data_IF_474224883065
#
_entry.id   IF_474224883065
#
_cell.length_a   1.000
_cell.length_b   1.000
_cell.length_c   1.000
_cell.angle_alpha   90.00
_cell.angle_beta   90.00
_cell.angle_gamma   90.00
#
_symmetry.space_group_name_H-M   'P 1'
#
loop_
_entity.id
_entity.type
_entity.pdbx_description
1 polymer ?
#
# COMPACT_ATOMS: atom_id res chain seq x y z
N UNK A 1 -18.39 -9.09 -30.24
CA UNK A 1 -17.96 -9.63 -29.50
C UNK A 1 -16.96 -8.91 -28.67
N UNK A 2 -17.00 -7.80 -27.78
CA UNK A 2 -15.92 -7.33 -27.66
C UNK A 2 -14.98 -8.14 -26.12
N UNK A 3 -13.80 -8.78 -26.29
CA UNK A 3 -13.02 -8.92 -25.23
C UNK A 3 -12.70 -7.52 -24.50
N UNK A 4 -13.53 -7.68 -23.09
CA UNK A 4 -12.88 -6.92 -22.52
C UNK A 4 -12.39 -7.45 -21.39
N UNK A 5 -10.55 -7.16 -21.94
CA UNK A 5 -9.67 -7.30 -20.97
C UNK A 5 -9.41 -6.24 -19.64
N UNK A 6 -9.63 -7.15 -19.04
CA UNK A 6 -9.89 -6.13 -17.31
C UNK A 6 -8.96 -5.34 -17.68
N UNK A 7 -9.11 -3.99 -17.00
CA UNK A 7 -8.36 -2.83 -17.07
C UNK A 7 -7.42 -3.09 -15.99
N UNK A 8 -7.17 -3.76 -15.15
CA UNK A 8 -6.04 -4.48 -13.98
C UNK A 8 -5.74 -5.54 -14.50
N UNK A 9 -4.20 -5.86 -14.26
CA UNK A 9 -3.32 -7.16 -14.50
C UNK A 9 -3.76 -8.40 -13.22
N UNK A 10 -4.64 -8.96 -13.40
CA UNK A 10 -5.37 -9.83 -12.53
C UNK A 10 -4.02 -10.36 -11.56
N UNK A 11 -3.02 -10.96 -12.08
CA UNK A 11 -1.22 -11.77 -12.17
C UNK A 11 -1.12 -10.64 -11.04
N UNK A 12 -0.84 -9.42 -10.99
CA UNK A 12 0.02 -8.76 -10.06
C UNK A 12 -1.21 -7.40 -9.78
N UNK A 13 -1.92 -7.38 -9.37
CA UNK A 13 -3.28 -6.55 -9.22
C UNK A 13 -2.95 -5.61 -7.92
N UNK A 14 -2.36 -5.64 -7.12
CA UNK A 14 -1.89 -4.86 -6.30
C UNK A 14 -0.77 -3.69 -6.96
N UNK A 15 0.30 -4.22 -7.73
CA UNK A 15 1.21 -2.71 -8.63
C UNK A 15 0.21 -2.30 -9.39
N UNK A 16 -0.87 -2.76 -10.44
CA UNK A 16 -1.61 -3.03 -11.66
C UNK A 16 -2.71 -1.67 -11.20
N UNK A 17 -2.96 -1.84 -9.86
CA UNK A 17 -4.22 -0.86 -8.96
C UNK A 17 -2.87 0.93 -8.67
N UNK A 18 -2.45 0.32 -7.86
CA UNK A 18 -1.19 1.61 -7.59
C UNK A 18 -0.36 2.01 -9.02
N UNK A 19 -0.21 1.46 -9.76
CA UNK A 19 0.21 2.06 -11.16
C UNK A 19 -1.01 3.27 -11.78
N UNK A 20 -1.87 2.77 -11.97
CA UNK A 20 -2.83 3.41 -12.28
C UNK A 20 -3.63 4.35 -11.13
N UNK A 21 -3.32 4.42 -10.14
CA UNK A 21 -3.89 5.76 -9.37
C UNK A 21 -2.83 6.34 -9.46
N UNK A 22 -1.38 6.16 -9.56
CA UNK A 22 0.07 7.08 -9.91
C UNK A 22 -0.99 8.28 -10.78
N UNK A 23 -1.47 7.35 -12.15
CA UNK A 23 -1.18 8.51 -12.89
C UNK A 23 -2.75 9.33 -12.99
N UNK A 24 -3.55 8.60 -12.25
CA UNK A 24 -5.09 9.34 -12.03
C UNK A 24 -4.38 10.54 -10.71
N UNK A 25 -3.63 10.39 -10.10
CA UNK A 25 -3.57 11.46 -8.99
C UNK A 25 -2.41 12.57 -10.12
N UNK A 26 -1.55 12.53 -10.79
CA UNK A 26 -0.96 13.02 -11.90
C UNK A 26 -1.81 13.98 -12.81
N UNK A 27 -3.02 13.26 -13.31
CA UNK A 27 -3.98 13.93 -13.79
C UNK A 27 -4.16 14.82 -13.21
N UNK A 28 -4.64 14.83 -11.57
CA UNK A 28 -5.31 15.66 -10.96
C UNK A 28 -4.17 17.03 -10.23
N UNK A 29 -2.95 16.31 -10.12
CA UNK A 29 -2.31 17.42 -9.30
C UNK A 29 -1.62 18.95 -10.03
N UNK A 30 -2.28 19.70 -9.30
CA UNK A 30 -1.75 20.94 -10.12
C UNK A 30 -0.14 21.01 -10.66
N UNK A 31 0.60 21.22 -11.43
CA UNK A 31 1.69 21.68 -12.21
C UNK A 31 2.79 22.23 -11.32
N UNK A 32 1.66 23.17 -10.11
CA UNK A 32 2.56 23.99 -9.76
C UNK A 32 2.95 23.28 -7.87
N UNK A 33 2.47 22.27 -7.97
CA UNK A 33 2.23 21.48 -6.54
C UNK A 33 3.79 21.19 -5.81
N UNK A 34 3.99 21.48 -4.14
CA UNK A 34 4.95 21.67 -4.11
C UNK A 34 6.13 20.01 -3.82
N UNK A 35 5.25 19.36 -4.38
CA UNK A 35 5.63 17.60 -4.45
C UNK A 35 5.27 17.10 -5.79
N UNK A 36 6.12 16.00 -6.35
CA UNK A 36 5.63 15.32 -6.96
C UNK A 36 5.58 14.13 -6.36
N UNK A 37 4.58 13.13 -7.35
CA UNK A 37 4.31 11.59 -7.01
C UNK A 37 5.54 10.49 -7.57
N UNK A 38 5.74 9.61 -6.51
CA UNK A 38 6.93 8.39 -6.85
C UNK A 38 6.22 7.36 -6.68
N UNK A 39 6.03 6.39 -7.86
CA UNK A 39 5.77 4.70 -7.56
C UNK A 39 6.92 4.02 -7.91
N UNK A 40 7.04 3.53 -7.05
CA UNK A 40 8.43 2.36 -6.86
C UNK A 40 8.65 1.40 -8.55
N UNK A 41 9.05 1.24 -9.18
CA UNK A 41 9.22 1.17 -10.50
C UNK A 41 9.38 -0.60 -10.67
N UNK A 42 8.99 -1.03 -12.00
CA UNK A 42 9.26 -2.19 -12.82
C UNK A 42 10.58 -3.11 -13.06
N UNK A 43 10.83 -4.35 -12.80
CA UNK A 43 12.27 -5.09 -12.69
C UNK A 43 12.46 -4.84 -14.19
N UNK A 44 13.85 -4.16 -14.44
CA UNK A 44 14.54 -4.30 -16.20
C UNK A 44 15.36 -5.22 -15.85
N UNK A 45 15.07 -5.99 -16.54
CA UNK A 45 15.97 -7.80 -17.09
C UNK A 45 17.33 -7.02 -17.09
N UNK A 46 17.86 -7.77 -16.44
CA UNK A 46 19.51 -7.42 -15.64
C UNK A 46 20.17 -6.12 -14.98
N UNK A 47 20.25 -5.84 -13.15
CA UNK A 47 20.99 -5.23 -12.58
C UNK A 47 21.39 -6.26 -11.54
N UNK A 48 22.86 -6.33 -11.39
CA UNK A 48 23.51 -7.19 -9.94
C UNK A 48 23.06 -6.40 -8.92
N UNK A 49 22.91 -7.52 -7.66
CA UNK A 49 22.53 -6.85 -6.26
C UNK A 49 23.73 -5.67 -5.89
N UNK A 50 23.26 -4.66 -5.48
CA UNK A 50 24.11 -3.61 -4.69
C UNK A 50 23.44 -3.62 -3.37
N UNK A 51 24.20 -3.68 -2.68
CA UNK A 51 24.16 -4.29 -1.29
C UNK A 51 22.88 -3.84 0.03
N UNK A 52 22.67 -2.96 -0.22
CA UNK A 52 21.03 -1.98 0.20
C UNK A 52 20.46 -1.17 -0.68
N UNK A 53 19.08 -1.34 -0.92
CA UNK A 53 18.12 -0.93 -1.93
C UNK A 53 17.59 0.07 -0.91
N UNK A 54 17.23 1.20 -1.21
CA UNK A 54 16.61 2.12 -0.03
C UNK A 54 15.15 1.87 0.16
N UNK A 55 14.44 1.37 0.99
CA UNK A 55 13.04 1.24 0.91
C UNK A 55 12.29 1.66 -0.02
N UNK A 56 11.38 0.62 -0.38
CA UNK A 56 10.67 0.93 -2.16
C UNK A 56 9.24 1.60 -1.25
N UNK A 57 8.91 2.46 -1.17
CA UNK A 57 7.28 2.83 -0.81
C UNK A 57 6.29 2.36 -2.09
N UNK A 58 5.21 1.51 -1.98
CA UNK A 58 3.91 1.54 -2.92
C UNK A 58 4.09 2.95 -3.77
N UNK A 59 3.48 4.07 -2.96
CA UNK A 59 3.60 5.37 -3.36
C UNK A 59 3.98 6.37 -2.46
N UNK A 60 4.94 7.55 -3.12
CA UNK A 60 5.41 8.42 -1.76
C UNK A 60 5.19 9.83 -2.51
N UNK A 61 4.62 10.62 -2.36
CA UNK A 61 4.70 12.09 -2.13
C UNK A 61 6.05 13.00 -1.60
N UNK A 62 6.51 13.35 -2.91
CA UNK A 62 8.57 13.59 -2.55
C UNK A 62 8.06 15.33 -2.49
N UNK A 63 8.83 16.02 -1.64
CA UNK A 63 9.18 17.34 -1.58
C UNK A 63 9.76 18.04 -2.46
N UNK A 64 9.03 18.38 -3.40
CA UNK A 64 10.25 19.27 -4.04
C UNK A 64 11.50 20.12 -3.75
N UNK A 65 11.53 20.57 -2.34
CA UNK A 65 12.19 21.58 -1.72
C UNK A 65 13.27 20.63 -1.27
N UNK A 66 12.97 19.52 -0.15
CA UNK A 66 14.14 18.46 -0.01
C UNK A 66 13.32 16.99 -0.48
N UNK A 67 14.17 16.37 -1.59
CA UNK A 67 13.47 14.90 -1.54
C UNK A 67 14.07 13.77 -1.01
N UNK A 68 14.72 14.16 0.12
CA UNK A 68 14.40 13.31 1.35
C UNK A 68 12.91 13.45 2.12
N UNK A 69 12.10 14.29 2.33
CA UNK A 69 10.84 14.59 3.18
C UNK A 69 10.51 14.01 2.22
N UNK A 70 9.66 12.59 2.09
CA UNK A 70 9.14 11.73 1.29
C UNK A 70 7.50 11.45 2.84
N UNK A 71 6.65 11.68 1.95
CA UNK A 71 5.26 11.27 2.37
C UNK A 71 4.54 9.78 1.84
N UNK A 72 4.86 8.74 2.70
CA UNK A 72 4.59 7.28 2.08
C UNK A 72 3.26 6.69 1.88
N UNK A 73 2.41 6.26 1.09
CA UNK A 73 1.44 5.71 1.25
C UNK A 73 2.17 4.62 0.57
N UNK A 74 2.09 3.04 1.34
CA UNK A 74 1.36 1.81 1.28
C UNK A 74 0.84 0.90 1.02
N UNK A 75 0.73 0.47 0.16
CA UNK A 75 -0.94 -0.22 -0.74
C UNK A 75 -1.10 -2.04 -0.16
N UNK A 76 -1.69 -2.16 0.47
CA UNK A 76 -2.28 -4.00 -0.04
C UNK A 76 -3.57 -4.16 -0.36
N UNK A 77 -3.26 -5.37 -0.70
CA UNK A 77 -4.72 -5.72 -1.78
C UNK A 77 -5.20 -6.52 -0.13
N UNK A 78 -7.18 -6.34 -0.20
CA UNK A 78 -7.59 -6.93 0.99
C UNK A 78 -8.32 -7.73 0.62
N UNK A 79 -8.31 -8.62 0.40
CA UNK A 79 -9.13 -10.03 0.25
C UNK A 79 -10.53 -10.17 0.76
N UNK A 80 -10.90 -9.54 2.07
CA UNK A 80 -12.16 -9.34 3.04
C UNK A 80 -11.72 -8.49 3.63
N UNK A 81 -12.65 -8.54 4.50
CA UNK A 81 -12.56 -6.89 6.24
C UNK A 81 -11.88 -8.22 7.17
N UNK A 82 -11.54 -9.28 6.99
CA UNK A 82 -10.03 -9.84 7.88
C UNK A 82 -8.71 -10.08 7.36
N UNK A 83 -8.70 -9.99 6.08
CA UNK A 83 -7.87 -10.32 5.37
C UNK A 83 -6.51 -9.02 5.15
N UNK A 84 -5.96 -9.10 6.48
CA UNK A 84 -5.18 -7.82 7.04
C UNK A 84 -3.65 -8.24 7.31
N UNK A 85 -3.47 -8.88 7.73
CA UNK A 85 -2.54 -9.40 8.48
C UNK A 85 -1.03 -8.37 7.54
N UNK A 86 -0.94 -8.26 6.26
CA UNK A 86 0.19 -7.65 5.81
C UNK A 86 0.14 -6.50 5.90
N UNK A 87 -0.94 -5.75 5.59
CA UNK A 87 -1.70 -4.22 6.25
C UNK A 87 -1.09 -3.75 7.32
N UNK A 88 -0.47 -4.86 8.71
CA UNK A 88 -0.39 -4.65 10.19
C UNK A 88 0.52 -4.76 9.94
N UNK A 89 1.06 -5.64 9.59
CA UNK A 89 3.03 -5.79 9.56
C UNK A 89 3.39 -4.51 9.08
N UNK A 90 2.90 -3.85 8.40
CA UNK A 90 3.59 -2.68 7.12
C UNK A 90 3.67 -1.51 8.11
N UNK A 91 2.59 -1.42 8.73
CA UNK A 91 2.34 -0.44 10.05
C UNK A 91 3.31 -0.97 11.12
N UNK A 92 3.64 -1.78 11.82
CA UNK A 92 4.34 -2.24 12.52
C UNK A 92 5.88 -2.38 12.54
N UNK A 93 5.94 -2.83 11.46
CA UNK A 93 7.51 -3.22 11.01
C UNK A 93 8.51 -2.17 9.96
N UNK A 94 7.60 -1.17 9.21
CA UNK A 94 8.22 0.00 8.59
C UNK A 94 7.81 1.28 9.60
N UNK A 95 6.61 1.24 9.77
CA UNK A 95 6.22 2.77 9.76
C UNK A 95 6.52 3.46 11.64
N UNK A 96 6.19 1.99 12.34
CA UNK A 96 6.76 2.37 13.85
C UNK A 96 8.28 2.16 13.81
N UNK A 97 8.71 1.76 13.52
CA UNK A 97 10.38 1.34 13.46
C UNK A 97 10.75 2.62 12.83
N UNK A 98 10.47 3.59 11.97
CA UNK A 98 11.38 4.92 11.26
C UNK A 98 12.17 4.44 9.95
N UNK A 99 11.11 3.26 9.93
CA UNK A 99 12.11 2.43 8.41
C UNK A 99 11.61 3.30 7.25
N UNK A 100 10.54 3.46 7.57
CA UNK A 100 9.31 4.27 6.36
C UNK A 100 9.48 5.79 6.85
N UNK A 101 9.07 6.70 6.26
CA UNK A 101 8.77 7.86 7.08
C UNK A 101 9.57 9.22 7.73
N UNK A 102 10.84 8.36 8.02
CA UNK A 102 12.00 8.94 9.02
C UNK A 102 11.57 10.70 9.29
N UNK A 103 11.50 11.45 8.10
CA UNK A 103 11.33 12.84 8.24
C UNK A 103 9.87 13.62 8.19
N UNK A 104 9.01 12.69 8.25
CA UNK A 104 7.35 13.24 8.43
C UNK A 104 6.96 12.06 9.32
N UNK A 105 5.66 13.38 9.65
CA UNK A 105 5.11 12.69 11.45
C UNK A 105 3.90 11.82 10.78
N UNK A 106 3.65 11.39 9.68
CA UNK A 106 2.56 10.85 9.06
C UNK A 106 2.94 10.23 7.45
N UNK A 107 1.79 9.12 7.69
CA UNK A 107 1.68 8.51 6.02
C UNK A 107 0.65 7.94 6.11
N UNK A 108 0.54 7.11 4.67
CA UNK A 108 -0.69 6.19 4.47
C UNK A 108 -0.86 5.22 4.32
N UNK A 109 -1.91 3.75 4.48
CA UNK A 109 -1.61 2.60 4.45
C UNK A 109 -3.00 2.47 3.79
N UNK A 110 -2.82 2.26 2.09
CA UNK A 110 -4.31 1.60 1.34
C UNK A 110 -4.22 0.87 1.29
N UNK A 111 -5.82 0.16 1.55
CA UNK A 111 -6.52 -1.04 1.13
C UNK A 111 -7.11 -1.38 0.24
N UNK A 112 -7.10 -2.02 -0.96
CA UNK A 112 -7.85 -1.85 -1.74
C UNK A 112 -8.75 -3.40 -1.68
N UNK A 113 -9.80 -3.18 -0.94
CA UNK A 113 -10.85 -3.87 -0.28
C UNK A 113 -11.54 -4.87 -1.87
N UNK A 114 -11.53 -6.27 -1.69
CA UNK A 114 -12.01 -6.90 -2.55
C UNK A 114 -13.64 -7.72 -2.94
N UNK A 115 -13.39 -7.67 -1.79
CA UNK A 115 -14.74 -8.42 -1.20
C UNK A 115 -15.30 -7.61 0.41
N UNK A 116 -16.63 -7.58 0.81
CA UNK A 116 -16.95 -7.34 2.32
C UNK A 116 -16.87 -5.52 2.05
N UNK A 117 -16.91 -4.98 3.53
CA UNK A 117 -17.35 -3.43 3.91
C UNK A 117 -15.73 -3.03 4.48
N UNK A 118 -15.76 -1.77 3.72
CA UNK A 118 -14.33 -0.80 4.32
C UNK A 118 -14.55 -0.58 5.56
N UNK A 119 -16.04 -0.23 5.88
CA UNK A 119 -16.49 0.05 7.34
C UNK A 119 -16.00 -0.89 8.47
N UNK A 120 -16.23 -2.13 7.88
CA UNK A 120 -15.89 -3.15 8.98
C UNK A 120 -14.63 -3.48 9.00
N UNK A 121 -13.59 -3.24 7.71
CA UNK A 121 -12.35 -3.49 7.48
C UNK A 121 -11.29 -2.53 8.61
N UNK A 122 -12.07 -1.09 8.14
CA UNK A 122 -11.75 0.21 9.26
C UNK A 122 -11.75 -0.55 11.10
N UNK A 123 -13.00 -1.24 11.28
CA UNK A 123 -13.21 -1.18 12.79
C UNK A 123 -12.36 -2.54 12.75
N UNK A 124 -12.38 -3.40 12.17
CA UNK A 124 -11.65 -4.71 12.46
C UNK A 124 -9.71 -4.20 12.74
N UNK A 125 -9.16 -3.52 11.74
CA UNK A 125 -7.83 -2.75 12.01
C UNK A 125 -7.93 -1.76 13.16
N UNK A 126 -9.10 -1.10 13.54
CA UNK A 126 -8.85 -0.54 14.93
C UNK A 126 -9.02 -1.67 16.17
N UNK A 127 -9.30 -2.28 16.05
CA UNK A 127 -9.31 -3.86 16.77
C UNK A 127 -8.18 -4.11 17.19
N UNK A 128 -7.18 -4.56 16.06
CA UNK A 128 -6.05 -5.21 16.09
C UNK A 128 -4.84 -4.47 16.31
N UNK A 129 -5.22 -3.20 16.44
CA UNK A 129 -3.95 -1.60 16.44
C UNK A 129 -4.48 -2.17 18.05
N UNK A 130 -5.73 -2.50 18.72
CA UNK A 130 -5.76 -1.81 20.03
C UNK A 130 -6.41 -0.59 20.22
N UNK A 131 -6.47 0.69 19.28
CA UNK A 131 -6.70 1.65 19.43
C UNK A 131 -7.87 1.95 18.88
N UNK A 132 -8.40 3.47 19.56
CA UNK A 132 -9.27 4.00 18.46
C UNK A 132 -8.50 4.96 17.36
N UNK A 133 -9.63 5.53 16.39
CA UNK A 133 -9.37 5.83 15.20
C UNK A 133 -9.97 7.23 15.69
N UNK A 134 -9.14 8.14 15.24
CA UNK A 134 -8.88 9.95 15.51
C UNK A 134 -9.98 10.02 14.19
N UNK A 135 -11.05 11.23 14.64
CA UNK A 135 -11.78 11.31 13.59
C UNK A 135 -11.26 12.64 12.61
N UNK A 136 -11.14 12.37 11.49
CA UNK A 136 -10.52 12.91 10.28
C UNK A 136 -11.20 14.04 9.72
N UNK A 137 -11.49 15.34 10.52
CA UNK A 137 -12.04 16.42 9.97
C UNK A 137 -10.69 17.33 9.35
N UNK A 138 -10.80 17.65 8.65
CA UNK A 138 -11.66 17.64 7.31
C UNK A 138 -11.43 16.83 6.07
N UNK A 139 -11.58 15.96 6.25
CA UNK A 139 -12.08 14.35 5.44
C UNK A 139 -13.37 14.78 5.05
N UNK A 140 -13.78 14.26 3.97
CA UNK A 140 -15.16 14.00 3.30
C UNK A 140 -15.66 12.96 4.74
N UNK A 141 -16.98 12.74 5.01
CA UNK A 141 -17.69 12.04 6.02
C UNK A 141 -17.88 10.48 5.77
N UNK A 142 -17.88 10.60 3.71
CA UNK A 142 -18.51 9.99 3.07
C UNK A 142 -17.15 8.61 2.79
N UNK A 143 -15.69 9.06 2.97
CA UNK A 143 -15.04 7.95 2.43
C UNK A 143 -14.21 7.23 3.54
N UNK A 144 -14.23 6.17 2.87
CA UNK A 144 -13.38 5.17 4.49
C UNK A 144 -12.30 5.27 4.86
N UNK A 145 -11.86 6.64 5.42
CA UNK A 145 -10.63 7.14 5.75
C UNK A 145 -10.93 7.22 7.34
N UNK A 146 -9.66 7.10 8.09
CA UNK A 146 -9.90 6.46 9.41
C UNK A 146 -8.10 7.25 9.99
N UNK A 147 -8.12 7.64 11.07
CA UNK A 147 -6.43 7.93 11.39
C UNK A 147 -6.26 7.52 12.51
N UNK A 148 -4.75 6.78 12.91
CA UNK A 148 -4.07 6.36 14.10
C UNK A 148 -3.23 7.31 14.70
N UNK A 149 -2.73 7.27 15.89
CA UNK A 149 -1.91 7.94 16.32
C UNK A 149 -0.83 7.10 17.04
N UNK A 150 0.49 7.25 16.94
CA UNK A 150 0.73 6.19 17.31
C UNK A 150 2.48 6.27 17.56
N UNK A 151 3.35 6.17 18.92
CA UNK A 151 4.27 6.15 19.18
C UNK A 151 5.24 5.20 18.11
N UNK A 152 6.66 5.84 18.33
CA UNK A 152 8.00 5.52 17.17
C UNK A 152 8.58 4.79 18.03
N UNK A 153 9.57 3.54 17.53
CA UNK A 153 10.56 3.79 18.46
C UNK A 153 12.25 4.00 17.57
N UNK A 154 12.18 5.25 17.63
CA UNK A 154 13.19 5.60 17.04
C UNK A 154 14.42 5.12 17.23
N UNK A 155 15.75 5.23 16.23
CA UNK A 155 17.00 4.25 16.43
C UNK A 155 17.35 5.64 17.08
N UNK A 156 18.94 5.02 17.82
CA UNK A 156 19.76 5.89 18.65
C UNK A 156 20.49 6.74 17.90
N UNK A 157 20.28 8.02 18.61
CA UNK A 157 21.22 9.08 17.94
C UNK A 157 20.32 9.78 16.72
N UNK A 158 18.71 9.59 16.29
CA UNK A 158 18.38 10.18 15.83
C UNK A 158 17.02 10.80 16.22
N UNK A 159 16.55 12.00 15.54
CA UNK A 159 15.96 13.05 16.19
C UNK A 159 14.48 13.12 15.17
N UNK A 160 13.70 11.60 14.45
CA UNK A 160 12.88 11.51 13.71
C UNK A 160 11.32 11.78 14.26
N UNK A 161 10.46 12.46 13.91
CA UNK A 161 9.14 12.77 14.89
C UNK A 161 8.18 12.11 15.27
N UNK A 162 7.73 12.12 16.30
CA UNK A 162 6.92 11.62 17.02
C UNK A 162 6.00 11.77 17.78
N UNK A 163 5.12 12.13 18.07
CA UNK A 163 3.73 11.21 17.47
C UNK A 163 3.74 10.87 15.73
N UNK A 164 3.58 9.47 15.35
CA UNK A 164 3.46 9.40 14.16
C UNK A 164 1.95 8.51 13.56
N UNK A 165 0.85 9.86 12.82
CA UNK A 165 0.09 9.43 12.17
C UNK A 165 -0.02 8.62 11.05
N UNK A 166 -0.81 7.76 11.44
CA UNK A 166 -1.27 6.86 10.23
C UNK A 166 -2.39 6.87 9.44
N UNK A 167 -2.45 7.23 8.36
CA UNK A 167 -3.73 7.41 7.80
C UNK A 167 -4.44 5.95 7.17
N UNK A 168 -5.53 5.55 7.38
CA UNK A 168 -6.12 4.15 6.60
C UNK A 168 -7.22 4.59 5.86
N UNK A 169 -7.12 4.25 4.25
CA UNK A 169 -8.09 4.61 3.72
C UNK A 169 -8.02 3.46 3.03
N UNK A 170 -10.02 2.56 2.57
CA UNK A 170 -10.30 1.80 2.57
C UNK A 170 -10.48 2.07 0.74
N UNK A 171 -10.13 1.40 -0.01
CA UNK A 171 -11.17 1.70 -1.69
C UNK A 171 -11.92 0.54 -2.18
N UNK A 172 -13.17 0.32 -2.03
CA UNK A 172 -13.71 -0.98 -2.60
C UNK A 172 -13.49 -1.08 -3.93
N UNK A 173 -12.65 -2.48 -4.48
CA UNK A 173 -13.13 -2.65 -5.70
C UNK A 173 -13.37 -4.19 -6.05
N UNK A 174 -14.80 -4.11 -5.21
CA UNK A 174 -15.82 -4.82 -5.51
C UNK A 174 -16.33 -5.85 -6.83
N UNK A 175 -16.12 -7.25 -6.60
CA UNK A 175 -15.64 -7.69 -7.79
C UNK A 175 -14.94 -8.27 -8.54
N UNK A 176 -13.44 -7.61 -8.09
CA UNK A 176 -12.12 -7.90 -9.20
C UNK A 176 -11.71 -9.34 -8.22
N UNK A 177 -11.49 -9.89 -9.13
CA UNK A 177 -10.50 -11.53 -8.67
C UNK A 177 -9.22 -11.36 -8.78
N UNK A 178 -8.30 -12.32 -8.36
CA UNK A 178 -6.41 -12.14 -8.21
C UNK A 178 -7.07 -13.46 -9.35
N UNK A 179 -6.09 -13.46 -10.32
CA UNK A 179 -5.70 -14.52 -10.86
C UNK A 179 -5.05 -16.15 -10.60
N UNK A 180 -5.63 -16.65 -10.40
CA UNK A 180 -4.70 -17.81 -9.62
C UNK A 180 -3.92 -18.72 -10.63
N UNK A 181 -2.44 -18.72 -10.00
CA UNK A 181 -1.23 -19.42 -10.97
C UNK A 181 -2.08 -20.60 -11.47
N UNK A 182 -2.39 -21.17 -12.65
CA UNK A 182 -2.39 -22.29 -13.51
C UNK A 182 -0.81 -22.79 -13.19
N UNK A 183 -1.20 -23.76 -12.12
CA UNK A 183 -0.86 -25.26 -11.95
C UNK A 183 -0.48 -25.53 -13.19
N UNK A 184 0.67 -26.28 -13.77
CA UNK A 184 1.16 -26.80 -15.09
C UNK A 184 0.16 -28.12 -14.98
N UNK A 185 -0.79 -28.05 -15.61
CA UNK A 185 -0.90 -29.38 -15.89
C UNK A 185 -0.19 -29.57 -17.04
N UNK A 186 0.52 -30.85 -16.40
CA UNK A 186 0.76 -32.13 -17.59
C UNK A 186 2.17 -32.59 -16.38
N UNK A 187 1.64 -33.44 -15.97
CA UNK A 187 2.85 -34.66 -15.52
C UNK A 187 2.06 -36.24 -16.66
N UNK A 188 2.74 -36.80 -17.46
CA UNK A 188 2.04 -37.99 -17.44
C UNK A 188 2.40 -38.91 -16.59
N UNK A 189 1.27 -39.82 -16.34
CA UNK A 189 1.42 -40.90 -15.65
C UNK A 189 2.65 -41.55 -15.90
N UNK A 190 3.41 -42.40 -14.67
CA UNK A 190 4.42 -43.19 -14.33
C UNK A 190 4.15 -44.42 -15.69
N UNK A 191 5.13 -44.81 -16.21
CA UNK A 191 5.48 -45.63 -17.38
C UNK A 191 5.50 -46.75 -15.94
N UNK A 192 4.63 -47.70 -16.02
CA UNK A 192 5.01 -48.92 -14.99
C UNK A 192 6.27 -50.03 -15.22
N UNK A 193 7.21 -50.67 -15.19
CA UNK A 193 8.61 -51.18 -15.11
C UNK A 193 7.39 -52.49 -16.30
N UNK A 194 8.80 -52.91 -17.31
CA UNK A 194 8.44 -54.58 -17.92
C UNK A 194 8.21 -55.68 -17.25
#
# INVERSE_FOLDING_TARGET
MRNSSPAFDGRDLERSITQLLTAAIDDVVPGEAPYYVQHSPFERETMLPAPAQPPAYDLAFVLRADPRVMWPAEAKILNSPRAMADYLADIRDQFLTCRYAPFVASGTMLGYLLDGSEQETLTNIAARLGMEFEDNVPGSPVRSHRSSVHDRTVPVGKSYPTPFRCHHVILGFHGLERERPQLPSDRPPPSGPC
#
